data_IF_350821523039
#
_entry.id   IF_350821523039
#
_cell.length_a   1.000
_cell.length_b   1.000
_cell.length_c   1.000
_cell.angle_alpha   90.00
_cell.angle_beta   90.00
_cell.angle_gamma   90.00
#
_symmetry.space_group_name_H-M   'P 1'
#
loop_
_entity.id
_entity.type
_entity.pdbx_description
1 polymer ?
#
# COMPACT_ATOMS: atom_id res chain seq x y z
N UNK A 1 -22.96 -8.00 -5.04
CA UNK A 1 -22.76 -9.16 -4.13
C UNK A 1 -21.34 -8.86 -3.65
N UNK A 2 -21.33 -9.26 -2.32
CA UNK A 2 -20.11 -8.83 -1.53
C UNK A 2 -19.43 -10.37 -2.01
N UNK A 3 -18.61 -10.27 -2.82
CA UNK A 3 -17.78 -10.51 -3.80
C UNK A 3 -16.43 -11.25 -2.21
N UNK A 4 -15.98 -12.46 -1.96
CA UNK A 4 -15.14 -12.75 -0.80
C UNK A 4 -14.39 -12.76 -1.64
N UNK A 5 -13.07 -12.28 -0.71
CA UNK A 5 -11.32 -12.12 -1.28
C UNK A 5 -11.23 -12.99 -2.66
N UNK A 6 -11.40 -14.39 -1.96
CA UNK A 6 -10.91 -15.08 -2.90
C UNK A 6 -11.31 -15.40 -4.60
N UNK A 7 -12.95 -14.52 -4.58
CA UNK A 7 -13.48 -14.53 -5.61
C UNK A 7 -13.30 -13.66 -6.32
N UNK A 8 -12.59 -12.28 -5.72
CA UNK A 8 -11.96 -11.11 -6.49
C UNK A 8 -10.65 -11.46 -7.04
N UNK A 9 -10.12 -12.26 -6.58
CA UNK A 9 -9.08 -12.84 -7.06
C UNK A 9 -9.02 -13.76 -8.23
N UNK A 10 -9.89 -14.58 -8.06
CA UNK A 10 -10.01 -15.70 -8.79
C UNK A 10 -10.55 -15.05 -10.63
N UNK A 11 -11.29 -13.49 -10.01
CA UNK A 11 -11.84 -12.44 -11.18
C UNK A 11 -10.18 -11.71 -12.08
N UNK A 12 -9.49 -11.91 -11.42
CA UNK A 12 -8.03 -11.56 -12.44
C UNK A 12 -7.40 -13.02 -13.58
N UNK A 13 -6.46 -12.10 -14.60
CA UNK A 13 -5.91 -13.20 -14.66
C UNK A 13 -4.60 -13.70 -14.84
N UNK A 14 -4.01 -15.42 -15.13
CA UNK A 14 -2.89 -15.37 -13.95
C UNK A 14 -1.61 -14.86 -14.62
N UNK A 15 -2.05 -13.55 -15.31
CA UNK A 15 -0.91 -12.60 -15.66
C UNK A 15 -1.03 -11.40 -14.28
N UNK A 16 -2.11 -11.18 -14.15
CA UNK A 16 -2.18 -10.03 -12.99
C UNK A 16 -2.01 -10.68 -11.95
N UNK A 17 -2.64 -11.93 -11.48
CA UNK A 17 -1.97 -12.68 -10.53
C UNK A 17 -0.64 -12.92 -9.84
N UNK A 18 0.49 -13.11 -10.92
CA UNK A 18 1.63 -12.87 -11.10
C UNK A 18 2.03 -11.62 -11.10
N UNK A 19 2.10 -10.56 -11.21
CA UNK A 19 1.58 -9.32 -11.02
C UNK A 19 2.10 -9.08 -9.65
N UNK A 20 0.66 -9.56 -9.07
CA UNK A 20 0.38 -9.33 -7.52
C UNK A 20 1.49 -9.94 -7.06
N UNK A 21 1.52 -11.28 -7.15
CA UNK A 21 2.55 -11.62 -6.49
C UNK A 21 4.29 -11.14 -6.56
N UNK A 22 4.63 -10.62 -7.66
CA UNK A 22 5.90 -9.71 -7.88
C UNK A 22 6.05 -8.40 -6.72
N UNK A 23 4.58 -7.83 -6.93
CA UNK A 23 4.09 -6.91 -5.85
C UNK A 23 4.81 -7.22 -4.61
N UNK A 24 4.09 -8.13 -4.22
CA UNK A 24 4.29 -9.13 -2.68
C UNK A 24 5.36 -9.56 -2.52
N UNK A 25 6.40 -9.59 -3.59
CA UNK A 25 7.71 -10.53 -3.83
C UNK A 25 7.75 -11.62 -3.13
N UNK A 26 6.57 -12.68 -3.46
CA UNK A 26 6.26 -14.00 -3.20
C UNK A 26 6.61 -14.75 -3.62
N UNK A 27 8.15 -15.45 -3.37
CA UNK A 27 8.91 -16.57 -4.33
C UNK A 27 8.37 -18.18 -3.88
N UNK A 28 8.81 -18.97 -4.87
CA UNK A 28 8.93 -20.22 -4.65
C UNK A 28 7.52 -20.72 -5.26
N UNK A 29 6.64 -19.87 -5.50
CA UNK A 29 4.69 -20.13 -6.08
C UNK A 29 4.99 -19.59 -7.70
N UNK A 30 5.99 -19.60 -8.15
CA UNK A 30 5.80 -18.72 -9.88
C UNK A 30 5.35 -20.12 -10.69
N UNK A 31 5.90 -21.35 -10.35
CA UNK A 31 4.64 -22.74 -10.94
C UNK A 31 3.74 -23.22 -11.22
N UNK A 32 2.85 -22.57 -9.76
CA UNK A 32 1.23 -22.63 -9.86
C UNK A 32 0.51 -22.51 -10.78
N UNK A 33 -0.46 -23.02 -11.36
CA UNK A 33 -1.81 -22.60 -11.88
C UNK A 33 -2.79 -22.07 -10.67
N UNK A 34 -3.47 -21.28 -12.26
CA UNK A 34 -4.23 -20.02 -11.48
C UNK A 34 -4.83 -20.47 -10.29
N UNK A 35 -5.45 -21.61 -10.05
CA UNK A 35 -6.39 -21.80 -9.32
C UNK A 35 -5.72 -22.00 -7.36
N UNK A 36 -4.38 -22.84 -7.75
CA UNK A 36 -3.59 -22.72 -6.62
C UNK A 36 -2.70 -21.38 -6.52
N UNK A 37 -2.55 -20.55 -7.38
CA UNK A 37 -2.04 -19.14 -7.01
C UNK A 37 -3.17 -18.35 -6.34
N UNK A 38 -4.64 -18.40 -6.40
CA UNK A 38 -5.33 -17.75 -5.98
C UNK A 38 -5.88 -17.89 -4.51
N UNK A 39 -5.51 -19.39 -4.40
CA UNK A 39 -5.27 -19.95 -2.96
C UNK A 39 -4.39 -19.40 -2.22
N UNK A 40 -3.00 -19.22 -2.61
CA UNK A 40 -1.99 -19.36 -1.81
C UNK A 40 -1.63 -17.84 -1.56
N UNK A 41 -2.26 -17.00 -2.88
CA UNK A 41 -2.25 -14.97 -2.46
C UNK A 41 -3.02 -14.77 -1.11
N UNK A 42 -4.58 -15.17 -1.26
CA UNK A 42 -5.58 -15.61 -0.42
C UNK A 42 -5.07 -15.09 0.74
N UNK A 43 -4.47 -16.29 1.42
CA UNK A 43 -3.42 -16.60 2.45
C UNK A 43 -2.35 -15.97 2.70
N UNK A 44 -1.61 -15.72 2.03
CA UNK A 44 -0.18 -15.05 2.07
C UNK A 44 -0.40 -12.91 1.82
N UNK A 45 -1.27 -12.44 1.03
CA UNK A 45 -1.99 -11.58 1.58
C UNK A 45 -2.36 -10.83 3.06
N UNK A 46 -3.31 -11.71 3.50
CA UNK A 46 -3.71 -11.98 4.86
C UNK A 46 -2.63 -11.75 5.78
N UNK A 47 -1.91 -12.49 5.58
CA UNK A 47 -0.93 -12.94 6.96
C UNK A 47 0.20 -11.58 6.88
N UNK A 48 0.58 -11.11 5.80
CA UNK A 48 1.28 -9.77 5.47
C UNK A 48 0.57 -8.52 5.36
N UNK A 49 -0.55 -8.78 5.21
CA UNK A 49 -1.22 -7.48 5.61
C UNK A 49 -0.84 -6.41 6.25
N UNK A 50 -1.03 -6.81 7.41
CA UNK A 50 -0.06 -5.97 8.96
C UNK A 50 0.97 -5.34 8.56
N UNK A 51 1.97 -5.96 8.51
CA UNK A 51 3.21 -5.67 7.88
C UNK A 51 3.28 -4.19 6.95
N UNK A 52 2.52 -5.06 5.61
CA UNK A 52 2.23 -3.90 4.90
C UNK A 52 1.63 -2.54 4.61
N UNK A 53 0.64 -3.02 5.57
CA UNK A 53 -0.21 -1.58 5.74
C UNK A 53 1.20 -0.49 6.73
N UNK A 54 1.44 -1.49 7.78
CA UNK A 54 2.52 -0.24 8.45
C UNK A 54 3.72 0.17 7.96
N UNK A 55 3.72 0.21 6.38
CA UNK A 55 4.67 1.19 5.76
C UNK A 55 3.91 2.21 4.69
N UNK A 56 2.67 1.95 5.45
CA UNK A 56 1.92 3.52 4.75
C UNK A 56 1.99 4.54 5.29
N UNK A 57 2.18 5.86 4.97
CA UNK A 57 1.52 7.07 5.10
C UNK A 57 -0.07 7.13 6.26
N UNK A 58 0.05 8.76 7.35
CA UNK A 58 -1.58 8.67 7.26
C UNK A 58 -2.83 9.09 6.38
N UNK A 59 -2.05 9.66 4.83
CA UNK A 59 -2.69 9.99 3.92
C UNK A 59 -3.67 8.52 3.25
N UNK A 60 -3.07 7.56 3.01
CA UNK A 60 -2.76 6.24 2.60
C UNK A 60 -4.08 5.85 3.24
N UNK A 61 -3.55 5.74 4.60
CA UNK A 61 -4.65 5.07 5.52
C UNK A 61 -5.69 5.62 6.10
N UNK A 62 -5.82 6.94 5.77
CA UNK A 62 -6.99 7.96 5.93
C UNK A 62 -7.98 7.30 4.52
N UNK A 63 -7.34 7.12 3.52
CA UNK A 63 -7.88 7.04 2.11
C UNK A 63 -8.36 5.40 2.26
N UNK A 64 -8.33 4.37 2.71
CA UNK A 64 -8.30 3.19 2.87
C UNK A 64 -9.53 3.45 3.73
N UNK A 65 -9.83 3.88 5.16
CA UNK A 65 -10.81 4.22 6.04
C UNK A 65 -11.85 4.62 5.23
N UNK A 66 -12.00 6.01 4.59
CA UNK A 66 -12.91 6.45 3.81
C UNK A 66 -13.66 5.53 2.57
N UNK A 67 -12.72 4.90 2.21
CA UNK A 67 -13.18 3.52 1.19
C UNK A 67 -14.18 2.77 1.72
N UNK A 68 -13.54 2.27 3.21
CA UNK A 68 -14.26 0.96 4.08
C UNK A 68 -15.77 1.49 4.21
N UNK A 69 -15.62 2.88 4.98
CA UNK A 69 -16.91 3.83 5.43
C UNK A 69 -17.57 3.96 3.64
N UNK A 70 -17.87 4.27 2.87
CA UNK A 70 -18.44 4.83 1.78
C UNK A 70 -18.98 3.70 1.25
N UNK A 71 -18.17 2.58 0.97
CA UNK A 71 -18.21 0.86 0.75
C UNK A 71 -19.77 0.34 1.71
N UNK A 72 -20.12 1.20 2.63
CA UNK A 72 -21.22 0.53 3.44
C UNK A 72 -22.70 0.79 2.33
N UNK A 73 -22.51 1.68 1.87
CA UNK A 73 -23.18 2.32 0.62
C UNK A 73 -23.58 1.93 -0.49
N UNK A 74 -22.04 2.31 -0.81
CA UNK A 74 -21.60 2.22 -2.78
C UNK A 74 -20.84 1.02 -2.67
N UNK A 75 -20.71 -0.17 -3.86
CA UNK A 75 -19.69 -1.26 -4.23
C UNK A 75 -18.83 -0.56 -4.83
N UNK A 76 -18.66 1.01 -5.56
CA UNK A 76 -17.46 1.50 -6.27
C UNK A 76 -17.65 2.95 -6.16
N UNK A 77 -16.27 3.53 -5.39
CA UNK A 77 -16.39 4.90 -5.41
C UNK A 77 -15.17 5.20 -5.89
N UNK A 78 -15.94 6.40 -6.42
CA UNK A 78 -15.62 7.71 -7.29
C UNK A 78 -14.69 8.34 -6.62
N UNK A 79 -13.54 8.26 -7.60
CA UNK A 79 -11.94 9.18 -6.59
C UNK A 79 -11.68 9.78 -7.77
N UNK A 80 -11.10 11.16 -7.56
CA UNK A 80 -10.41 12.20 -7.70
C UNK A 80 -8.40 11.79 -7.10
N UNK A 81 -7.72 13.02 -8.54
CA UNK A 81 -6.42 13.03 -8.02
C UNK A 81 -6.47 13.59 -6.41
N UNK A 82 -7.68 14.54 -5.98
CA UNK A 82 -7.29 15.27 -4.62
C UNK A 82 -7.55 14.10 -3.71
N UNK A 83 -7.79 12.78 -4.03
CA UNK A 83 -8.13 11.72 -2.72
C UNK A 83 -6.93 10.88 -2.59
N UNK A 84 -6.10 10.63 -3.67
CA UNK A 84 -4.86 9.67 -3.63
C UNK A 84 -4.37 10.05 -5.07
N UNK A 85 -3.54 10.01 -4.70
CA UNK A 85 -2.08 10.07 -6.07
C UNK A 85 -2.00 8.76 -6.84
N UNK A 86 -1.82 9.00 -7.78
CA UNK A 86 -1.78 7.65 -9.03
C UNK A 86 -0.96 7.04 -8.34
N UNK A 87 0.46 7.29 -8.03
CA UNK A 87 1.39 6.23 -7.29
C UNK A 87 0.94 5.31 -6.37
N UNK A 88 0.61 5.72 -4.91
CA UNK A 88 -0.15 4.99 -4.10
C UNK A 88 -1.41 4.54 -4.61
N UNK A 89 -1.99 4.72 -5.61
CA UNK A 89 -3.22 4.22 -6.01
C UNK A 89 -2.55 3.15 -7.04
N UNK A 90 -1.85 2.88 -7.97
CA UNK A 90 -1.09 1.75 -8.02
C UNK A 90 -0.37 0.61 -7.25
N UNK A 91 0.22 1.46 -6.33
CA UNK A 91 0.59 0.33 -4.93
C UNK A 91 -0.48 -0.04 -4.69
N UNK A 92 -1.72 0.15 -4.50
CA UNK A 92 -3.18 -0.45 -3.64
C UNK A 92 -3.44 -1.88 -4.77
N UNK A 93 -3.10 -1.14 -5.70
CA UNK A 93 -4.05 -2.16 -6.78
C UNK A 93 -3.03 -3.25 -7.48
N UNK A 94 -1.67 -2.57 -7.57
CA UNK A 94 -0.50 -3.78 -7.14
C UNK A 94 -0.47 -4.82 -6.56
N UNK A 95 -0.59 -4.92 -5.04
CA UNK A 95 -0.43 -5.45 -3.75
C UNK A 95 -1.86 -6.13 -4.00
N UNK A 96 -3.08 -5.79 -4.78
CA UNK A 96 -4.44 -6.60 -5.03
C UNK A 96 -5.35 -6.00 -3.75
N UNK A 97 -4.86 -5.07 -3.39
CA UNK A 97 -5.84 -4.47 -1.98
C UNK A 97 -7.39 -4.06 -2.59
N UNK A 98 -7.11 -3.10 -3.54
CA UNK A 98 -7.72 -2.39 -4.49
C UNK A 98 -8.25 -2.72 -6.10
N UNK A 99 -10.04 -3.26 -6.07
CA UNK A 99 -9.99 -3.37 -7.84
C UNK A 99 -10.27 -1.76 -8.32
N UNK A 100 -9.78 -1.27 -9.57
CA UNK A 100 -10.02 -0.57 -9.92
C UNK A 100 -10.72 -0.22 -11.25
N UNK A 101 -11.57 0.80 -11.45
CA UNK A 101 -12.61 0.43 -12.60
C UNK A 101 -12.19 1.94 -13.36
N UNK A 102 -11.80 1.95 -14.24
CA UNK A 102 -11.04 3.02 -15.30
C UNK A 102 -12.17 3.12 -16.50
N UNK A 103 -12.98 4.59 -16.60
CA UNK A 103 -13.66 4.58 -17.48
C UNK A 103 -13.58 6.00 -18.07
N UNK A 104 -13.67 6.49 -19.49
CA UNK A 104 -13.07 7.80 -20.08
C UNK A 104 -13.46 8.52 -19.06
N UNK A 105 -14.83 8.43 -18.37
CA UNK A 105 -15.33 9.77 -17.82
C UNK A 105 -15.02 9.76 -16.27
N UNK A 106 -14.68 8.24 -15.34
CA UNK A 106 -15.25 8.40 -14.75
C UNK A 106 -13.74 7.15 -13.56
N UNK A 107 -13.12 7.47 -12.80
CA UNK A 107 -12.53 6.95 -11.90
C UNK A 107 -12.75 6.44 -10.88
N UNK A 108 -12.98 4.61 -10.30
CA UNK A 108 -13.99 4.51 -9.45
C UNK A 108 -12.67 3.24 -8.42
N UNK A 109 -13.04 3.08 -7.56
CA UNK A 109 -12.38 1.73 -6.99
C UNK A 109 -13.27 1.17 -5.87
N UNK A 110 -12.89 -0.35 -5.61
CA UNK A 110 -13.16 -0.95 -4.70
C UNK A 110 -12.39 -1.38 -3.47
N UNK A 111 -12.88 -2.02 -2.46
CA UNK A 111 -11.69 -2.85 -1.74
C UNK A 111 -13.07 -3.94 -1.46
N UNK A 112 -12.30 -5.44 -1.53
CA UNK A 112 -13.13 -6.61 -1.62
C UNK A 112 -13.24 -6.58 -0.13
N UNK A 113 -14.50 -7.50 -0.45
CA UNK A 113 -14.93 -7.04 1.59
C UNK A 113 -14.53 -8.13 1.84
N UNK A 114 -13.77 -9.00 1.52
CA UNK A 114 -12.95 -9.84 2.58
C UNK A 114 -11.53 -9.71 2.99
N UNK A 115 -10.97 -8.75 2.41
CA UNK A 115 -10.01 -8.03 2.63
C UNK A 115 -10.36 -6.33 3.56
N UNK A 116 -11.67 -5.77 3.25
CA UNK A 116 -12.01 -4.67 4.30
C UNK A 116 -12.31 -4.77 5.39
N UNK A 117 -12.86 -6.23 5.91
CA UNK A 117 -12.95 -6.54 7.68
C UNK A 117 -11.53 -5.81 7.93
N UNK A 118 -10.54 -7.25 7.69
CA UNK A 118 -9.27 -7.11 8.12
C UNK A 118 -8.69 -5.81 8.04
N UNK A 119 -8.29 -5.08 7.26
CA UNK A 119 -7.66 -3.40 7.05
C UNK A 119 -8.86 -2.85 7.80
N UNK A 120 -9.78 -3.03 8.20
CA UNK A 120 -10.48 -2.28 9.64
C UNK A 120 -10.22 -2.63 10.94
N UNK A 121 -9.83 -3.84 10.67
CA UNK A 121 -9.41 -4.51 12.35
C UNK A 121 -8.09 -4.10 12.47
N UNK A 122 -7.25 -3.88 11.39
CA UNK A 122 -5.81 -3.34 12.01
C UNK A 122 -5.81 -1.81 11.71
N UNK A 123 -6.57 -0.96 11.10
CA UNK A 123 -6.60 0.29 11.03
C UNK A 123 -6.99 1.28 12.04
N UNK A 124 -8.05 -0.13 13.19
CA UNK A 124 -8.39 0.74 14.33
C UNK A 124 -7.41 0.18 15.42
N UNK A 125 -6.68 -0.95 15.52
CA UNK A 125 -5.55 -1.14 16.44
C UNK A 125 -5.04 0.38 16.84
N UNK A 126 -4.65 0.64 18.23
CA UNK A 126 -4.18 1.56 18.53
C UNK A 126 -2.45 1.31 18.48
N UNK A 127 -2.05 0.52 18.22
CA UNK A 127 -0.21 0.16 18.17
C UNK A 127 -0.22 0.90 16.52
N UNK A 128 -0.79 0.38 15.73
CA UNK A 128 -1.01 0.45 14.45
C UNK A 128 -1.12 2.16 14.03
N UNK A 129 -2.04 2.54 14.87
CA UNK A 129 -2.31 4.09 14.51
C UNK A 129 -1.28 4.61 15.22
N UNK A 130 -0.06 4.38 16.15
CA UNK A 130 0.66 5.25 16.35
C UNK A 130 1.96 4.95 16.16
N UNK A 131 1.99 3.64 15.17
CA UNK A 131 2.82 3.73 14.38
C UNK A 131 2.75 4.16 13.28
N UNK A 132 1.61 4.82 12.13
CA UNK A 132 1.17 5.16 11.06
C UNK A 132 1.56 6.97 11.60
N UNK A 133 1.67 7.46 12.69
CA UNK A 133 1.69 8.78 13.06
C UNK A 133 3.42 8.88 12.93
N UNK A 134 4.30 7.93 13.54
CA UNK A 134 5.52 7.51 13.39
C UNK A 134 5.97 7.77 12.37
N UNK A 135 5.56 7.03 10.81
CA UNK A 135 5.85 7.08 9.86
C UNK A 135 5.81 8.36 9.17
N UNK A 136 4.84 9.01 9.44
CA UNK A 136 4.56 10.74 8.89
C UNK A 136 5.48 11.66 9.44
N UNK A 137 5.58 11.40 10.77
CA UNK A 137 7.04 12.18 11.21
C UNK A 137 8.32 11.72 11.04
N UNK A 138 8.54 10.67 10.22
CA UNK A 138 9.68 9.93 9.49
C UNK A 138 9.54 10.61 8.06
N UNK A 139 8.72 10.84 7.45
CA UNK A 139 8.52 11.33 6.06
C UNK A 139 9.06 12.76 6.02
N UNK A 140 8.12 13.64 6.96
CA UNK A 140 7.92 14.89 6.73
C UNK A 140 9.99 15.44 7.40
N UNK A 141 10.49 14.01 8.11
CA UNK A 141 11.83 14.79 8.98
C UNK A 141 12.71 14.31 7.26
N UNK A 142 12.52 13.31 6.55
CA UNK A 142 13.09 13.14 5.31
C UNK A 142 12.74 14.43 4.20
N UNK A 143 11.50 14.87 3.97
CA UNK A 143 11.31 15.65 3.15
C UNK A 143 11.80 17.00 3.72
N UNK A 144 12.15 17.74 5.26
CA UNK A 144 12.73 18.83 5.43
C UNK A 144 14.62 18.38 5.17
N UNK A 145 15.02 17.34 5.18
CA UNK A 145 16.21 16.85 5.22
C UNK A 145 16.52 17.39 3.70
N UNK A 146 15.93 16.47 2.60
CA UNK A 146 15.98 17.00 0.84
C UNK A 146 15.71 18.81 0.82
N UNK A 147 14.95 19.35 1.16
CA UNK A 147 14.38 20.28 1.40
C UNK A 147 15.98 21.71 1.51
N UNK A 148 16.35 21.24 2.36
CA UNK A 148 17.53 21.65 3.17
C UNK A 148 18.76 21.26 2.57
N UNK A 149 19.10 19.63 2.30
CA UNK A 149 20.35 19.23 1.57
C UNK A 149 20.39 19.07 0.30
N UNK A 150 19.06 19.21 -0.28
CA UNK A 150 19.28 18.99 -2.03
C UNK A 150 18.87 17.45 -2.19
N UNK A 151 20.00 16.81 -1.71
CA UNK A 151 19.60 15.25 -2.58
C UNK A 151 20.83 14.74 -1.41
N UNK A 152 19.98 13.25 -0.78
CA UNK A 152 20.95 12.68 0.19
C UNK A 152 20.85 11.37 0.19
N UNK A 153 21.62 10.20 0.18
CA UNK A 153 21.74 8.81 0.33
C UNK A 153 20.72 8.44 1.46
N UNK A 154 20.44 7.36 1.20
CA UNK A 154 19.61 6.62 2.07
C UNK A 154 20.79 6.08 3.53
N UNK A 155 21.79 5.96 3.28
CA UNK A 155 22.77 5.78 4.80
C UNK A 155 22.79 7.19 5.20
N UNK A 156 22.49 8.84 4.23
CA UNK A 156 22.48 9.65 5.48
C UNK A 156 21.82 10.24 5.95
N UNK A 157 20.38 9.49 4.86
CA UNK A 157 19.07 10.08 5.98
C UNK A 157 18.57 9.15 7.17
N UNK A 158 19.68 7.94 7.10
CA UNK A 158 19.22 6.55 8.62
C UNK A 158 20.19 7.45 9.33
N UNK A 159 21.44 7.80 9.40
CA UNK A 159 22.56 8.47 10.15
C UNK A 159 22.18 10.13 11.07
N UNK A 160 21.18 11.06 9.75
CA UNK A 160 20.69 11.82 10.58
C UNK A 160 19.53 11.57 11.49
N UNK A 161 18.87 10.71 11.36
CA UNK A 161 17.74 10.28 12.00
C UNK A 161 18.22 9.95 13.23
N UNK A 162 18.85 8.75 12.92
CA UNK A 162 19.69 8.08 14.31
C UNK A 162 20.37 9.38 15.39
N UNK A 163 21.02 10.00 14.49
CA UNK A 163 21.58 11.27 15.37
C UNK A 163 20.69 12.42 16.33
N UNK A 164 19.65 12.64 15.42
CA UNK A 164 18.35 13.87 15.98
C UNK A 164 17.35 12.61 16.51
N UNK A 165 17.09 11.92 16.70
CA UNK A 165 16.40 11.34 17.68
C UNK A 165 16.99 10.31 18.75
N UNK A 166 18.53 10.02 19.11
CA UNK A 166 18.87 9.30 19.84
C UNK A 166 18.70 7.70 20.14
N UNK A 167 18.28 7.25 18.31
CA UNK A 167 17.73 5.74 18.48
C UNK A 167 18.35 5.25 17.23
N UNK A 168 18.20 4.01 17.48
CA UNK A 168 18.90 2.98 15.89
C UNK A 168 17.76 2.64 15.24
N UNK A 169 17.77 3.09 13.99
CA UNK A 169 16.95 2.65 13.05
C UNK A 169 17.49 2.14 12.06
N UNK A 170 16.18 1.14 11.81
CA UNK A 170 16.66 0.04 10.25
C UNK A 170 16.39 0.81 9.45
N UNK A 171 16.56 0.73 7.84
CA UNK A 171 16.39 1.24 6.72
C UNK A 171 14.57 0.68 6.58
N UNK A 172 14.43 -0.61 6.92
CA UNK A 172 12.68 -0.62 6.37
C UNK A 172 12.06 0.24 6.75
N UNK A 173 11.95 1.49 8.32
CA UNK A 173 11.47 2.23 8.56
C UNK A 173 11.14 3.33 7.31
N UNK A 174 12.35 3.32 6.49
CA UNK A 174 12.00 4.68 5.05
C UNK A 174 11.54 3.94 4.30
N UNK A 175 11.12 2.83 4.28
CA UNK A 175 10.29 2.12 2.95
C UNK A 175 9.42 2.96 2.65
N UNK A 176 8.50 3.82 2.97
CA UNK A 176 7.59 4.82 2.27
C UNK A 176 8.41 5.64 1.04
N UNK A 177 9.08 6.51 1.92
CA UNK A 177 10.20 7.16 1.38
C UNK A 177 11.10 6.72 -0.02
N UNK A 178 11.56 5.52 0.22
CA UNK A 178 12.21 4.30 -1.12
C UNK A 178 10.79 4.05 -2.22
N UNK A 179 9.82 4.04 -1.47
CA UNK A 179 8.81 3.97 -2.64
C UNK A 179 8.57 5.61 -3.71
N UNK A 180 8.82 6.32 -2.48
CA UNK A 180 8.01 7.37 -3.20
C UNK A 180 9.09 8.23 -3.99
N UNK A 181 10.73 8.18 -4.07
CA UNK A 181 11.94 7.91 -5.12
C UNK A 181 12.05 7.65 -5.84
N UNK A 182 11.97 5.91 -5.38
CA UNK A 182 11.96 5.08 -6.98
C UNK A 182 11.00 5.31 -7.91
N UNK A 183 9.79 5.60 -7.57
CA UNK A 183 8.90 5.81 -8.45
C UNK A 183 8.93 7.15 -9.12
N UNK A 184 9.70 8.21 -8.12
CA UNK A 184 9.76 9.61 -9.11
C UNK A 184 11.02 9.58 -10.24
N UNK A 185 11.59 8.66 -10.29
CA UNK A 185 13.12 8.52 -10.66
C UNK A 185 12.70 8.05 -11.58
N UNK A 186 11.81 6.43 -11.57
CA UNK A 186 11.03 6.09 -12.95
C UNK A 186 9.89 6.16 -14.09
N UNK A 187 9.51 7.90 -13.34
CA UNK A 187 8.54 8.95 -14.09
C UNK A 187 9.69 10.11 -14.94
N UNK A 188 10.69 10.22 -14.34
CA UNK A 188 11.41 11.82 -15.30
C UNK A 188 12.74 11.00 -16.18
N UNK A 189 12.18 9.41 -16.31
CA UNK A 189 12.80 9.17 -17.91
C UNK A 189 11.94 8.38 -18.92
#
# INVERSE_FOLDING_TARGET
MNQNYKEFLASYTKSDLTEIRQYWNFSGISQLNKAELVDVLDQKIKESLREWLSYQSSKEVGFLKKLIKEQQQKDWITITPKDILAPALNNFQGHGIIGINDTETEKSVRIPAGLSAEIAKIITDSGFQDQIKNNDRLLQFAWGLLAYYGALSIMQLIEFYDFYFEVETGAEKFHHFFQEMNEFHNNTR
#
